data_IF_424221639324
#
_entry.id   IF_424221639324
#
_cell.length_a   1.000
_cell.length_b   1.000
_cell.length_c   1.000
_cell.angle_alpha   90.00
_cell.angle_beta   90.00
_cell.angle_gamma   90.00
#
_symmetry.space_group_name_H-M   'P 1'
#
loop_
_entity.id
_entity.type
_entity.pdbx_description
1 polymer ?
#
# COMPACT_ATOMS: atom_id res chain seq x y z
N UNK A 1 -4.78 7.12 -12.20
CA UNK A 1 -4.48 5.82 -10.81
C UNK A 1 -6.14 5.23 -11.13
N UNK A 2 -5.88 4.45 -10.98
CA UNK A 2 -7.43 3.41 -11.32
C UNK A 2 -7.09 2.30 -9.78
N UNK A 3 -8.05 2.72 -8.83
CA UNK A 3 -8.09 1.49 -7.58
C UNK A 3 -9.21 0.60 -7.92
N UNK A 4 -8.68 -0.37 -7.71
CA UNK A 4 -9.58 -1.83 -7.63
C UNK A 4 -9.78 -2.33 -6.32
N UNK A 5 -11.19 -3.17 -6.13
CA UNK A 5 -10.76 -3.96 -5.48
C UNK A 5 -11.79 -5.20 -5.52
N UNK A 6 -11.83 -6.12 -5.03
CA UNK A 6 -12.31 -7.58 -5.43
C UNK A 6 -13.31 -7.96 -4.08
N UNK A 7 -14.63 -7.50 -3.70
CA UNK A 7 -15.46 -7.74 -2.89
C UNK A 7 -15.77 -9.53 -2.01
N UNK A 8 -15.31 -9.75 -2.99
CA UNK A 8 -15.14 -11.79 -2.86
C UNK A 8 -13.56 -12.03 -1.93
N UNK A 9 -12.95 -11.42 -1.66
CA UNK A 9 -11.76 -11.40 -1.02
C UNK A 9 -11.98 -11.51 0.32
N UNK A 10 -11.41 -12.66 1.27
CA UNK A 10 -11.39 -11.74 2.27
C UNK A 10 -10.58 -10.81 3.35
N UNK A 11 -9.76 -10.38 2.32
CA UNK A 11 -8.53 -9.06 2.59
C UNK A 11 -10.28 -7.94 2.75
N UNK A 12 -9.70 -6.99 3.50
CA UNK A 12 -10.47 -5.74 3.89
C UNK A 12 -10.84 -4.79 2.83
N UNK A 13 -12.04 -4.41 2.52
CA UNK A 13 -11.75 -3.48 1.39
C UNK A 13 -10.96 -2.03 1.71
N UNK A 14 -10.37 -1.44 2.81
CA UNK A 14 -9.69 -0.55 3.06
C UNK A 14 -8.24 -1.01 2.70
N UNK A 15 -7.85 -2.35 3.15
CA UNK A 15 -6.74 -2.59 3.00
C UNK A 15 -6.46 -3.26 1.22
N UNK A 16 -7.15 -3.52 0.67
CA UNK A 16 -7.59 -3.71 -0.55
C UNK A 16 -7.60 -2.13 -1.66
N UNK A 17 -7.62 -1.39 -1.33
CA UNK A 17 -7.92 0.26 -1.71
C UNK A 17 -5.99 0.65 -1.22
N UNK A 18 -5.44 0.25 -0.26
CA UNK A 18 -3.95 0.47 0.05
C UNK A 18 -3.34 0.07 -0.55
N UNK A 19 -3.39 -1.39 -0.95
CA UNK A 19 -2.83 -2.64 -1.53
C UNK A 19 -2.79 -1.74 -2.78
N UNK A 20 -4.07 -1.42 -3.71
CA UNK A 20 -4.13 -0.84 -4.95
C UNK A 20 -3.05 0.44 -5.13
N UNK A 21 -2.92 1.40 -4.63
CA UNK A 21 -2.16 2.55 -4.51
C UNK A 21 -0.59 2.03 -4.81
N UNK A 22 -0.09 1.18 -3.48
CA UNK A 22 0.81 0.93 -3.73
C UNK A 22 0.97 0.08 -4.80
N UNK A 23 0.19 -0.98 -5.85
CA UNK A 23 0.76 -1.03 -6.89
C UNK A 23 0.75 -0.09 -7.98
N UNK A 24 -0.41 0.83 -8.29
CA UNK A 24 0.42 1.91 -8.71
C UNK A 24 1.63 2.37 -8.76
N UNK A 25 1.80 2.93 -7.33
CA UNK A 25 3.57 2.96 -7.38
C UNK A 25 4.33 2.74 -8.24
N UNK A 26 4.41 0.91 -7.62
CA UNK A 26 5.15 0.30 -7.73
C UNK A 26 5.40 -0.36 -9.25
N UNK A 27 4.64 0.02 -10.51
CA UNK A 27 4.33 -0.02 -11.85
C UNK A 27 4.76 1.33 -12.31
N UNK A 28 4.73 2.00 -11.62
CA UNK A 28 5.29 3.30 -12.33
C UNK A 28 3.94 3.96 -13.15
N UNK A 29 2.79 3.89 -12.52
CA UNK A 29 1.60 4.83 -13.03
C UNK A 29 1.34 5.53 -11.39
N UNK A 30 2.54 5.80 -10.71
CA UNK A 30 1.95 7.18 -10.09
C UNK A 30 3.18 7.52 -9.02
N UNK A 31 3.29 8.82 -9.54
CA UNK A 31 4.93 9.53 -8.40
C UNK A 31 4.27 10.10 -7.24
N UNK A 32 5.63 10.62 -6.96
CA UNK A 32 5.23 11.77 -5.67
C UNK A 32 4.92 13.15 -6.10
N UNK A 33 4.19 13.52 -5.58
CA UNK A 33 3.24 15.23 -5.72
C UNK A 33 2.38 14.20 -6.86
N UNK A 34 1.80 13.39 -7.08
CA UNK A 34 0.41 13.00 -7.81
C UNK A 34 -0.42 12.98 -6.36
N UNK A 35 -1.91 13.75 -6.74
CA UNK A 35 -2.48 13.43 -5.70
C UNK A 35 -3.43 11.94 -6.16
N UNK A 36 -4.04 11.12 -5.15
CA UNK A 36 -4.70 10.43 -5.32
C UNK A 36 -6.08 10.58 -4.95
N UNK A 37 -6.93 10.01 -6.40
CA UNK A 37 -8.72 9.87 -6.55
C UNK A 37 -9.35 10.41 -5.17
N UNK A 38 -9.86 11.54 -5.37
CA UNK A 38 -10.70 11.88 -4.21
C UNK A 38 -11.60 10.60 -3.88
N UNK A 39 -11.92 10.87 -2.62
CA UNK A 39 -12.32 9.92 -1.10
C UNK A 39 -13.29 8.91 -2.04
N UNK A 40 -14.75 10.23 -2.06
CA UNK A 40 -15.68 10.16 -2.45
C UNK A 40 -16.31 9.57 -4.24
N UNK A 41 -15.44 9.90 -5.19
CA UNK A 41 -14.56 9.50 -6.11
C UNK A 41 -14.68 7.93 -6.32
N UNK A 42 -14.11 7.58 -5.65
CA UNK A 42 -13.60 6.28 -5.70
C UNK A 42 -14.51 5.25 -4.84
N UNK A 43 -15.19 5.83 -3.38
CA UNK A 43 -16.39 5.53 -2.99
C UNK A 43 -17.70 5.13 -4.18
N UNK A 44 -18.02 6.08 -4.81
CA UNK A 44 -18.96 6.28 -5.68
C UNK A 44 -19.05 5.19 -6.85
N UNK A 45 -17.32 5.52 -7.57
CA UNK A 45 -16.88 4.27 -8.56
C UNK A 45 -16.86 2.64 -7.94
N UNK A 46 -16.44 2.20 -7.04
CA UNK A 46 -16.45 1.06 -6.66
C UNK A 46 -17.45 0.33 -5.69
N UNK A 47 -18.66 1.69 -5.51
CA UNK A 47 -19.89 1.12 -4.54
C UNK A 47 -19.60 0.78 -3.08
N UNK A 48 -18.56 1.13 -2.49
CA UNK A 48 -18.24 1.08 -1.13
C UNK A 48 -18.30 1.93 -0.16
N UNK A 49 -18.40 2.46 0.85
CA UNK A 49 -18.42 3.30 1.93
C UNK A 49 -17.26 4.08 1.80
N UNK A 50 -17.82 5.39 1.91
CA UNK A 50 -16.48 6.91 1.61
C UNK A 50 -15.76 6.62 2.85
N UNK A 51 -15.91 5.70 3.83
CA UNK A 51 -15.21 5.60 5.05
C UNK A 51 -13.72 4.35 5.23
N UNK A 52 -14.44 3.33 3.60
CA UNK A 52 -13.33 2.46 3.84
C UNK A 52 -12.31 2.80 3.75
N UNK A 53 -12.73 3.67 1.93
CA UNK A 53 -11.44 4.16 0.88
C UNK A 53 -10.80 5.23 2.11
N UNK A 54 -11.46 5.93 2.64
CA UNK A 54 -10.43 7.25 4.03
C UNK A 54 -9.66 5.78 4.78
N UNK A 55 -10.43 5.08 5.36
CA UNK A 55 -9.63 4.00 6.40
C UNK A 55 -8.08 3.64 5.63
N UNK A 56 -8.76 3.28 3.93
CA UNK A 56 -7.19 3.07 3.30
C UNK A 56 -5.69 4.03 3.03
N UNK A 57 -6.66 5.53 2.25
CA UNK A 57 -5.54 6.23 2.98
C UNK A 57 -5.29 6.77 4.15
N UNK A 58 -5.38 6.68 5.25
CA UNK A 58 -5.00 6.98 6.60
C UNK A 58 -3.84 5.33 6.69
N UNK A 59 -4.21 4.55 6.02
CA UNK A 59 -3.06 3.26 5.83
C UNK A 59 -1.91 3.86 5.32
N UNK A 60 -2.14 4.33 4.17
CA UNK A 60 -0.90 5.01 3.44
C UNK A 60 -0.24 6.10 4.04
N UNK A 61 -1.11 6.69 4.81
CA UNK A 61 -0.29 8.14 5.44
C UNK A 61 0.24 7.33 6.53
N UNK A 62 -0.45 6.52 7.56
CA UNK A 62 0.59 6.05 8.70
C UNK A 62 2.28 5.38 8.09
N UNK A 63 2.10 4.53 6.98
CA UNK A 63 3.09 4.35 6.35
C UNK A 63 3.99 5.18 5.58
N UNK A 64 3.83 6.29 5.61
CA UNK A 64 4.59 7.73 5.05
C UNK A 64 4.37 7.77 3.24
N UNK A 65 3.88 7.22 3.01
CA UNK A 65 3.60 7.13 1.41
C UNK A 65 2.85 8.06 1.37
N UNK A 66 1.66 8.52 2.11
CA UNK A 66 0.66 10.02 1.63
C UNK A 66 0.38 10.47 2.32
N UNK A 67 0.23 12.11 2.08
CA UNK A 67 0.01 13.38 3.11
C UNK A 67 -1.49 13.36 2.72
N UNK A 68 -2.01 14.02 3.65
CA UNK A 68 -3.44 14.29 3.98
C UNK A 68 -3.45 16.02 4.45
N UNK A 69 -3.38 16.74 2.96
CA UNK A 69 -3.33 17.50 2.57
C UNK A 69 -4.71 18.65 3.15
N UNK A 70 -5.12 19.78 3.78
CA UNK A 70 -6.63 20.47 3.49
C UNK A 70 -6.25 21.06 2.06
N UNK A 71 -7.36 21.12 1.67
CA UNK A 71 -7.89 21.54 0.15
C UNK A 71 -6.92 20.96 -0.79
N UNK A 72 -6.29 19.83 -0.77
CA UNK A 72 -5.60 19.55 -1.80
C UNK A 72 -6.03 17.59 -1.48
N UNK A 73 -6.48 16.88 -0.75
CA UNK A 73 -6.58 15.92 -0.33
C UNK A 73 -4.77 14.76 0.12
N UNK A 74 -5.65 13.59 -0.82
CA UNK A 74 -4.10 12.65 -0.56
C UNK A 74 -2.89 12.94 -1.67
N UNK A 75 -1.67 13.57 -1.33
CA UNK A 75 -1.00 13.43 -2.09
C UNK A 75 0.22 12.65 -1.87
N UNK A 76 1.18 11.81 -2.49
CA UNK A 76 1.66 10.57 -2.66
C UNK A 76 3.17 11.86 -2.12
N UNK A 77 3.74 10.86 -1.28
CA UNK A 77 4.96 11.56 -0.58
C UNK A 77 6.50 11.28 -1.47
N UNK A 78 7.44 11.49 -1.54
CA UNK A 78 8.54 11.40 -1.59
C UNK A 78 9.16 9.96 -1.21
N UNK A 79 8.37 9.40 -0.47
CA UNK A 79 8.66 7.75 0.08
C UNK A 79 7.64 6.90 -0.91
N UNK A 80 6.67 7.47 -1.77
CA UNK A 80 5.77 6.88 -2.45
C UNK A 80 6.79 6.57 -4.24
N UNK A 81 8.25 5.92 -3.91
CA UNK A 81 8.70 5.75 -5.00
C UNK A 81 8.61 4.31 -5.42
N UNK A 82 8.69 3.66 -6.35
CA UNK A 82 8.61 2.34 -7.28
C UNK A 82 9.91 1.68 -6.39
N UNK A 83 10.66 2.00 -6.07
CA UNK A 83 12.05 1.34 -5.07
C UNK A 83 11.62 1.20 -4.15
N UNK A 84 10.81 1.54 -3.49
CA UNK A 84 10.24 1.49 -1.98
C UNK A 84 9.08 0.84 -1.79
N UNK A 85 8.02 0.61 -2.91
CA UNK A 85 6.78 -0.05 -2.92
C UNK A 85 7.39 -1.52 -3.57
N UNK A 86 8.61 -1.80 -4.41
CA UNK A 86 9.50 -3.08 -4.33
C UNK A 86 10.34 -3.79 -3.20
N UNK A 87 10.81 -2.92 -2.48
CA UNK A 87 11.05 -3.32 -1.05
C UNK A 87 9.97 -4.20 -0.20
N UNK A 88 8.50 -3.21 -0.32
CA UNK A 88 7.47 -3.54 0.51
C UNK A 88 7.38 -5.24 -0.06
N UNK A 89 7.28 -5.58 -1.20
CA UNK A 89 6.68 -6.52 -2.25
C UNK A 89 7.97 -7.69 -2.00
N UNK A 90 8.95 -7.23 -1.96
CA UNK A 90 10.06 -8.22 -1.46
C UNK A 90 10.17 -8.99 -0.10
N UNK A 91 9.64 -7.61 0.78
CA UNK A 91 9.77 -8.62 2.34
C UNK A 91 8.33 -9.41 2.26
N UNK A 92 7.41 -9.00 1.36
CA UNK A 92 6.33 -10.12 1.50
C UNK A 92 6.51 -11.67 0.65
N UNK A 93 7.40 -11.22 -0.34
CA UNK A 93 7.78 -12.84 -0.77
C UNK A 93 9.01 -13.32 0.22
N UNK A 94 9.70 -12.79 0.85
CA UNK A 94 10.24 -13.43 1.70
C UNK A 94 9.74 -13.93 3.11
N UNK A 95 8.81 -13.07 3.47
CA UNK A 95 7.48 -13.43 4.52
C UNK A 95 6.83 -14.63 4.14
N UNK A 96 6.80 -15.11 3.04
CA UNK A 96 5.67 -16.30 2.15
C UNK A 96 6.90 -17.57 2.09
N UNK A 97 8.57 -17.04 1.91
CA UNK A 97 9.29 -18.07 1.86
C UNK A 97 9.66 -18.79 2.77
N UNK A 98 9.73 -17.87 4.16
CA UNK A 98 10.01 -17.76 5.56
C UNK A 98 8.99 -19.02 6.09
N UNK A 99 7.71 -18.88 5.88
CA UNK A 99 6.49 -19.33 6.20
C UNK A 99 6.44 -20.81 5.67
N UNK A 100 7.30 -21.29 4.21
CA UNK A 100 7.17 -22.29 3.08
C UNK A 100 8.35 -22.94 4.08
N UNK A 101 9.65 -22.42 4.51
CA UNK A 101 10.36 -22.75 5.32
C UNK A 101 10.48 -23.62 6.91
N UNK A 102 9.51 -22.66 7.29
CA UNK A 102 8.31 -23.51 8.83
C UNK A 102 9.57 -22.26 9.72
N UNK A 103 9.98 -21.29 9.34
CA UNK A 103 10.92 -20.47 9.65
C UNK A 103 10.31 -19.44 10.54
N UNK A 104 10.46 -18.60 11.59
CA UNK A 104 9.76 -17.88 12.69
C UNK A 104 10.30 -16.29 12.02
N UNK A 105 9.72 -15.27 13.04
CA UNK A 105 10.15 -14.03 12.71
C UNK A 105 11.25 -13.40 12.87
N UNK A 106 12.17 -14.37 14.02
CA UNK A 106 13.18 -14.47 14.56
C UNK A 106 14.45 -14.35 14.02
N UNK A 107 14.06 -15.28 12.71
CA UNK A 107 14.73 -16.17 11.99
C UNK A 107 15.01 -15.14 10.66
N UNK A 108 13.84 -14.63 9.85
CA UNK A 108 13.83 -13.70 9.10
C UNK A 108 14.62 -12.19 9.15
N UNK A 109 14.44 -12.13 10.45
CA UNK A 109 14.62 -10.68 11.14
C UNK A 109 16.28 -10.96 11.20
N UNK A 110 16.97 -12.30 11.19
CA UNK A 110 18.64 -12.51 11.74
C UNK A 110 19.09 -12.55 9.94
N UNK A 111 18.28 -13.04 8.71
CA UNK A 111 18.42 -13.18 7.61
C UNK A 111 18.52 -11.81 7.13
N UNK A 112 17.66 -11.11 7.64
CA UNK A 112 17.96 -9.33 6.57
C UNK A 112 19.09 -8.58 7.55
N UNK A 113 19.21 -8.87 9.16
CA UNK A 113 20.65 -8.14 9.87
C UNK A 113 22.27 -8.67 8.99
N UNK A 114 21.78 -9.80 8.56
CA UNK A 114 23.39 -10.12 7.86
C UNK A 114 23.56 -10.26 6.69
N UNK A 115 22.10 -9.77 5.81
CA UNK A 115 22.21 -9.66 4.29
C UNK A 115 22.90 -7.67 4.65
N UNK A 116 22.32 -7.03 5.46
CA UNK A 116 22.75 -5.88 6.32
C UNK A 116 24.20 -5.10 6.43
N UNK A 117 25.12 -6.49 6.25
CA UNK A 117 25.93 -5.96 7.19
C UNK A 117 27.22 -5.76 6.06
#
# INVERSE_FOLDING_TARGET
MLIRVDPSSPVPLGDQVAASVRRAVADGHAAPGDRLPPAREVAASLEINVHTVLRGYQQLRDEGLVDLRRGRGAVLTARATGERAELDRKAAELAALARRLGLGESDVLGAVRAALR
#
